data_IF_038085496288
#
_entry.id   IF_038085496288
#
_cell.length_a   1.000
_cell.length_b   1.000
_cell.length_c   1.000
_cell.angle_alpha   90.00
_cell.angle_beta   90.00
_cell.angle_gamma   90.00
#
_symmetry.space_group_name_H-M   'P 1'
#
loop_
_entity.id
_entity.type
_entity.pdbx_description
1 polymer ?
#
# COMPACT_ATOMS: atom_id res chain seq x y z
N UNK A 1 -11.76 8.51 -2.17
CA UNK A 1 -12.77 8.95 -0.67
C UNK A 1 -12.73 7.65 0.43
N UNK A 2 -13.28 7.79 1.26
CA UNK A 2 -13.05 6.90 2.34
C UNK A 2 -14.76 6.67 2.51
N UNK A 3 -14.80 4.85 2.85
CA UNK A 3 -15.72 4.06 3.20
C UNK A 3 -17.06 4.83 4.02
N UNK A 4 -18.47 4.81 3.47
CA UNK A 4 -19.06 5.24 4.85
C UNK A 4 -18.78 4.62 6.14
N UNK A 5 -18.55 5.54 6.99
CA UNK A 5 -18.11 5.49 8.73
C UNK A 5 -16.78 5.03 9.08
N UNK A 6 -15.81 5.17 8.10
CA UNK A 6 -14.56 4.84 7.94
C UNK A 6 -14.00 6.37 8.60
N UNK A 7 -13.21 6.83 9.37
CA UNK A 7 -12.48 7.72 10.10
C UNK A 7 -11.43 7.70 9.45
N UNK A 8 -10.13 9.05 9.80
CA UNK A 8 -8.98 9.05 9.39
C UNK A 8 -8.51 10.14 10.45
N UNK A 9 -6.82 9.73 11.84
CA UNK A 9 -6.69 9.79 12.52
C UNK A 9 -4.99 10.24 12.27
N UNK A 10 -4.54 11.68 12.06
CA UNK A 10 -3.28 12.09 12.58
C UNK A 10 -1.97 10.94 13.07
N UNK A 11 -1.00 10.88 12.18
CA UNK A 11 -0.02 10.23 13.09
C UNK A 11 1.72 11.15 12.66
N UNK A 12 2.19 10.89 14.10
CA UNK A 12 3.33 11.50 13.43
C UNK A 12 4.39 10.86 12.57
N UNK A 13 4.36 11.63 11.26
CA UNK A 13 5.04 11.58 10.03
C UNK A 13 6.55 10.60 10.47
N UNK A 14 6.88 10.18 9.84
CA UNK A 14 8.73 9.51 9.69
C UNK A 14 9.27 10.91 9.90
N UNK A 15 10.18 10.11 10.66
CA UNK A 15 11.26 11.33 10.98
C UNK A 15 13.06 10.76 10.16
N UNK A 16 13.06 10.23 9.25
CA UNK A 16 14.35 9.66 8.90
C UNK A 16 14.88 10.65 8.54
N UNK A 17 16.21 10.58 8.02
CA UNK A 17 16.64 12.20 7.77
C UNK A 17 17.00 12.45 6.07
N UNK A 18 16.27 13.35 6.02
CA UNK A 18 16.26 13.88 4.97
C UNK A 18 17.40 14.45 3.75
N UNK A 19 18.50 14.48 4.23
CA UNK A 19 19.73 14.68 3.57
C UNK A 19 19.82 16.15 3.70
N UNK A 20 19.12 16.99 3.95
CA UNK A 20 18.79 18.34 3.63
C UNK A 20 17.65 18.82 2.22
N UNK A 21 17.10 17.78 1.87
CA UNK A 21 15.87 17.45 0.94
C UNK A 21 14.40 17.79 1.52
N UNK A 22 13.82 19.31 1.13
CA UNK A 22 12.13 20.11 2.60
C UNK A 22 11.90 19.25 1.85
N UNK A 23 11.33 17.99 2.54
CA UNK A 23 10.06 16.99 2.37
C UNK A 23 8.82 17.52 3.36
N UNK A 24 7.83 17.95 2.55
CA UNK A 24 6.39 17.78 3.11
C UNK A 24 5.89 16.70 3.40
N UNK A 25 5.96 16.62 4.74
CA UNK A 25 5.32 14.94 5.63
C UNK A 25 4.23 15.32 6.04
N UNK A 26 3.39 14.38 5.45
CA UNK A 26 1.75 13.71 6.40
C UNK A 26 2.07 12.22 6.46
N UNK A 27 1.21 11.90 7.57
CA UNK A 27 0.94 10.23 7.82
C UNK A 27 -0.66 10.81 8.28
N UNK A 28 -1.90 9.49 7.92
CA UNK A 28 -2.61 9.06 9.08
C UNK A 28 -2.98 7.99 9.13
N UNK A 29 -3.89 7.67 10.11
CA UNK A 29 -4.09 5.86 10.33
C UNK A 29 -5.47 6.19 9.55
N UNK A 30 -6.64 5.22 8.99
CA UNK A 30 -7.55 5.53 8.77
C UNK A 30 -7.82 4.06 9.26
N UNK A 31 -9.29 4.28 9.94
CA UNK A 31 -9.91 3.18 11.37
C UNK A 31 -11.34 2.67 10.34
N UNK A 32 -11.58 2.03 10.84
CA UNK A 32 -13.38 1.37 10.33
C UNK A 32 -14.08 2.20 11.40
N UNK A 33 -15.63 1.83 11.27
CA UNK A 33 -16.84 2.42 11.93
C UNK A 33 -17.08 1.53 13.46
N UNK A 34 -15.69 0.67 13.77
CA UNK A 34 -15.82 0.24 15.08
C UNK A 34 -14.12 0.46 15.66
N UNK A 35 -13.50 1.69 14.89
CA UNK A 35 -12.26 2.20 15.72
C UNK A 35 -11.39 1.41 14.91
N UNK A 36 -11.55 0.29 14.56
CA UNK A 36 -10.15 -0.45 14.33
C UNK A 36 -9.18 -0.30 12.99
N UNK A 37 -8.18 -0.65 13.14
CA UNK A 37 -7.26 0.05 12.28
C UNK A 37 -6.89 -0.92 10.78
N UNK A 38 -7.60 0.18 9.61
CA UNK A 38 -7.79 -0.65 8.28
C UNK A 38 -6.62 -0.47 6.94
N UNK A 39 -5.79 1.00 7.39
CA UNK A 39 -5.02 1.44 6.55
C UNK A 39 -4.07 2.20 7.40
N UNK A 40 -2.67 2.53 6.40
CA UNK A 40 -1.99 3.84 6.80
C UNK A 40 -1.62 4.06 5.60
N UNK A 41 -1.85 5.54 5.63
CA UNK A 41 -1.24 6.49 4.66
C UNK A 41 0.05 7.26 4.89
N UNK A 42 1.12 7.39 4.18
CA UNK A 42 2.19 8.43 4.59
C UNK A 42 2.75 9.01 3.37
N UNK A 43 3.05 10.22 3.46
CA UNK A 43 3.79 11.04 2.17
C UNK A 43 5.16 11.59 2.98
N UNK A 44 5.56 11.99 1.95
CA UNK A 44 7.37 12.87 2.29
C UNK A 44 8.30 11.58 3.08
N UNK A 45 8.18 10.40 2.29
CA UNK A 45 9.10 9.14 3.08
C UNK A 45 10.25 9.60 1.86
N UNK A 46 11.56 9.73 3.47
CA UNK A 46 12.86 9.89 2.22
C UNK A 46 13.21 8.33 2.10
N UNK A 47 13.54 8.34 0.80
CA UNK A 47 14.00 7.08 0.10
C UNK A 47 14.97 7.48 -1.10
N UNK A 48 15.96 6.59 -0.71
CA UNK A 48 16.53 6.33 -2.52
C UNK A 48 16.44 5.31 -3.26
N UNK A 49 14.98 4.89 -3.51
CA UNK A 49 14.88 3.83 -4.19
C UNK A 49 15.45 2.35 -4.33
N UNK A 50 16.59 2.25 -2.99
CA UNK A 50 16.97 0.73 -3.01
C UNK A 50 15.90 -0.66 -3.06
N UNK A 51 15.93 -1.13 -3.87
CA UNK A 51 15.45 -2.50 -4.07
C UNK A 51 15.45 -3.93 -3.48
N UNK A 52 15.03 -4.28 -2.22
CA UNK A 52 15.29 -5.43 -1.90
C UNK A 52 14.34 -6.53 -2.91
N UNK A 53 14.83 -7.43 -3.36
CA UNK A 53 13.93 -8.76 -4.39
C UNK A 53 13.07 -8.76 -2.59
N UNK A 54 11.69 -9.28 -3.02
CA UNK A 54 10.63 -9.88 -1.97
C UNK A 54 9.77 -10.59 -3.00
N UNK A 55 10.32 -11.89 -2.40
CA UNK A 55 10.12 -13.70 -2.80
C UNK A 55 8.92 -14.07 -2.16
N UNK A 56 7.99 -14.29 -2.65
CA UNK A 56 7.20 -15.50 -2.09
C UNK A 56 5.52 -14.84 -1.93
N UNK A 57 5.35 -14.30 -2.59
CA UNK A 57 4.01 -12.90 -2.78
C UNK A 57 3.13 -14.19 -3.64
N UNK A 58 2.28 -13.89 -3.70
CA UNK A 58 1.04 -14.72 -4.27
C UNK A 58 -0.41 -13.62 -4.30
N UNK A 59 -0.52 -13.19 -5.26
CA UNK A 59 -1.32 -12.47 -5.45
C UNK A 59 -2.91 -13.20 -5.29
N UNK A 60 -4.04 -11.99 -4.72
CA UNK A 60 -5.27 -12.54 -4.87
C UNK A 60 -6.10 -11.62 -5.35
N UNK A 61 -5.70 -10.53 -5.77
CA UNK A 61 -6.55 -9.39 -6.48
C UNK A 61 -5.63 -8.45 -6.56
N UNK A 62 -5.82 -7.62 -8.18
CA UNK A 62 -4.77 -6.38 -8.53
C UNK A 62 -5.23 -5.54 -9.77
N UNK A 63 -5.17 -4.33 -9.20
CA UNK A 63 -5.92 -2.92 -10.63
C UNK A 63 -5.07 -2.26 -11.11
N UNK A 64 -4.44 -2.08 -12.47
CA UNK A 64 -3.31 -0.88 -12.86
C UNK A 64 -4.62 0.58 -12.90
N UNK A 65 -3.78 1.58 -12.21
CA UNK A 65 -4.15 2.64 -12.12
C UNK A 65 -3.54 3.96 -12.90
N UNK A 66 -3.94 3.58 -14.54
CA UNK A 66 -3.33 4.51 -15.14
C UNK A 66 -3.15 6.27 -14.87
N UNK A 67 -4.44 6.58 -13.99
CA UNK A 67 -4.68 8.32 -13.43
C UNK A 67 -3.15 8.52 -12.34
N UNK A 68 -3.28 7.58 -11.60
CA UNK A 68 -1.85 7.62 -11.08
C UNK A 68 -0.34 7.09 -11.97
N UNK A 69 -0.13 5.80 -12.36
CA UNK A 69 0.79 5.68 -13.52
C UNK A 69 1.22 7.19 -13.94
N UNK A 70 0.26 7.97 -14.67
CA UNK A 70 0.92 9.52 -15.39
C UNK A 70 1.51 10.63 -14.34
N UNK A 71 1.07 10.23 -12.81
CA UNK A 71 2.12 11.17 -12.41
C UNK A 71 3.18 10.71 -11.47
N UNK A 72 3.62 9.68 -11.89
CA UNK A 72 4.97 8.55 -11.06
C UNK A 72 6.16 10.09 -11.50
N UNK A 73 6.94 10.17 -10.89
CA UNK A 73 7.85 11.36 -11.88
C UNK A 73 9.02 10.51 -11.97
N UNK A 74 9.58 10.75 -13.63
CA UNK A 74 10.86 10.14 -13.66
C UNK A 74 10.64 8.74 -13.88
N UNK A 75 9.53 7.88 -14.45
CA UNK A 75 9.48 6.13 -14.27
C UNK A 75 8.58 5.68 -15.04
N UNK A 76 8.48 5.64 -16.32
CA UNK A 76 8.02 5.16 -17.29
C UNK A 76 7.05 3.31 -17.09
N UNK A 77 6.45 3.13 -15.36
CA UNK A 77 6.11 2.25 -14.89
C UNK A 77 5.03 2.27 -14.79
N UNK A 78 4.04 1.34 -14.70
CA UNK A 78 2.80 1.39 -14.19
C UNK A 78 2.75 0.91 -12.86
N UNK A 79 1.57 1.83 -12.57
CA UNK A 79 1.06 1.51 -10.90
C UNK A 79 0.09 0.87 -10.73
N UNK A 80 -0.02 -0.30 -9.97
CA UNK A 80 -1.23 -1.43 -9.74
C UNK A 80 -1.45 -0.91 -7.99
N UNK A 81 -2.79 -1.07 -8.10
CA UNK A 81 -3.15 -1.68 -6.70
C UNK A 81 -2.66 -3.58 -7.06
N UNK A 82 -2.66 -3.93 -5.60
CA UNK A 82 -2.08 -5.24 -5.14
C UNK A 82 -3.07 -5.72 -4.01
N UNK A 83 -3.72 -6.80 -3.64
CA UNK A 83 -3.77 -7.68 -2.71
C UNK A 83 -3.41 -8.41 -2.81
N UNK A 84 -2.12 -9.14 -1.73
CA UNK A 84 -1.40 -10.65 -1.94
C UNK A 84 -0.82 -11.08 -0.47
N UNK A 85 -0.65 -11.88 -0.35
CA UNK A 85 -0.31 -12.59 0.91
C UNK A 85 1.23 -13.11 0.48
N UNK A 86 1.89 -13.02 1.79
CA UNK A 86 3.21 -14.07 1.68
C UNK A 86 3.40 -14.57 3.01
N UNK A 87 4.70 -15.57 2.97
CA UNK A 87 5.28 -15.46 4.74
C UNK A 87 6.30 -14.84 4.80
N UNK A 88 6.18 -14.39 6.10
CA UNK A 88 6.68 -13.10 6.65
C UNK A 88 8.35 -14.08 7.02
N UNK A 89 9.45 -13.74 6.49
CA UNK A 89 11.10 -14.52 6.59
C UNK A 89 11.37 -13.93 7.87
N UNK A 90 10.83 -13.43 8.41
CA UNK A 90 11.87 -13.24 10.14
C UNK A 90 11.05 -14.01 10.67
N UNK A 91 9.33 -14.01 11.20
CA UNK A 91 8.26 -14.43 12.36
C UNK A 91 7.69 -15.66 11.40
N UNK A 92 8.26 -16.28 10.46
CA UNK A 92 7.31 -17.43 9.61
C UNK A 92 5.74 -16.99 9.64
N UNK A 93 5.26 -15.87 10.11
CA UNK A 93 3.93 -15.74 9.87
C UNK A 93 2.83 -15.16 8.83
N UNK A 94 1.66 -15.35 8.17
CA UNK A 94 1.33 -15.43 7.17
C UNK A 94 0.79 -13.80 7.36
N UNK A 95 1.02 -13.11 6.09
CA UNK A 95 0.70 -11.25 6.54
C UNK A 95 -0.11 -11.47 5.24
N UNK A 96 -1.04 -10.70 4.97
CA UNK A 96 -1.50 -10.14 3.87
C UNK A 96 -2.06 -8.86 3.97
N UNK A 97 -1.08 -8.23 2.33
CA UNK A 97 -1.02 -6.76 2.26
C UNK A 97 -1.64 -6.14 0.72
N UNK A 98 -2.61 -5.55 1.38
CA UNK A 98 -3.09 -4.57 0.44
C UNK A 98 -2.28 -3.38 -0.02
N UNK A 99 -1.40 -3.08 -1.12
CA UNK A 99 -0.69 -1.98 -1.17
C UNK A 99 -0.55 -1.19 -2.81
N UNK A 100 -0.27 0.00 -2.69
CA UNK A 100 0.44 -0.03 -4.22
C UNK A 100 1.46 -0.65 -4.67
N UNK A 101 2.01 -0.90 -5.62
CA UNK A 101 3.02 -1.13 -6.64
C UNK A 101 3.70 -0.72 -7.67
N UNK A 102 4.54 -0.34 -8.13
CA UNK A 102 5.36 0.16 -9.01
C UNK A 102 6.05 -0.81 -10.28
N UNK A 103 5.08 -0.90 -11.27
CA UNK A 103 5.78 -2.34 -12.37
C UNK A 103 5.06 -3.12 -12.61
N UNK A 104 5.32 -4.15 -13.43
CA UNK A 104 4.11 -5.17 -13.13
C UNK A 104 3.87 -5.76 -12.36
N UNK A 105 2.93 -6.42 -12.04
CA UNK A 105 2.51 -7.69 -11.37
C UNK A 105 3.19 -8.83 -11.57
N UNK A 106 4.22 -9.24 -11.01
CA UNK A 106 4.84 -10.44 -11.30
C UNK A 106 3.72 -11.99 -11.19
N UNK A 107 4.13 -12.98 -12.00
CA UNK A 107 3.40 -14.23 -11.90
C UNK A 107 3.85 -15.11 -11.04
N UNK A 108 5.19 -14.93 -10.68
CA UNK A 108 6.23 -15.71 -10.14
C UNK A 108 6.20 -15.20 -8.69
N UNK A 109 5.63 -14.47 -8.96
CA UNK A 109 5.68 -13.68 -7.29
C UNK A 109 7.15 -12.79 -6.37
N UNK A 110 7.74 -12.94 -7.15
CA UNK A 110 9.18 -12.42 -7.21
C UNK A 110 8.87 -10.78 -7.84
N UNK A 111 8.91 -9.49 -6.55
CA UNK A 111 9.06 -8.21 -6.66
C UNK A 111 10.47 -8.01 -6.52
N UNK A 112 10.78 -7.36 -7.81
CA UNK A 112 11.58 -6.39 -7.72
C UNK A 112 12.39 -5.35 -7.27
N UNK A 113 10.95 -4.27 -6.89
CA UNK A 113 10.83 -3.19 -6.40
C UNK A 113 10.50 -3.06 -5.21
N UNK A 114 10.87 -1.98 -4.53
CA UNK A 114 10.60 -1.95 -3.14
C UNK A 114 9.06 -1.53 -2.99
N UNK A 115 8.54 -2.51 -2.17
CA UNK A 115 7.02 -2.74 -2.87
C UNK A 115 6.40 -1.48 -1.42
N UNK A 116 5.05 -1.01 -1.87
CA UNK A 116 4.38 0.10 -1.30
C UNK A 116 5.33 1.78 -1.72
N UNK A 117 6.19 1.56 -2.11
CA UNK A 117 6.88 2.99 -2.12
C UNK A 117 6.34 3.49 -3.34
N UNK A 118 5.68 4.69 -3.79
CA UNK A 118 5.75 5.23 -4.82
C UNK A 118 6.59 6.48 -5.12
N UNK A 119 7.15 7.33 -5.83
CA UNK A 119 7.70 8.31 -6.21
C UNK A 119 6.75 9.11 -6.94
N UNK A 120 5.36 9.35 -5.89
CA UNK A 120 4.34 10.61 -6.09
C UNK A 120 4.76 12.03 -6.28
N UNK A 121 4.85 12.81 -6.84
CA UNK A 121 5.34 14.45 -7.30
C UNK A 121 6.96 14.27 -6.98
N UNK A 122 6.89 15.88 -6.45
CA UNK A 122 8.60 16.42 -6.50
C UNK A 122 9.02 16.26 -4.57
N UNK A 123 8.11 15.58 -3.89
CA UNK A 123 8.31 15.91 -2.79
C UNK A 123 8.73 14.45 -1.91
N UNK A 124 9.34 13.44 -2.65
CA UNK A 124 9.86 12.05 -1.83
C UNK A 124 8.23 11.18 -2.19
N UNK A 125 8.66 9.72 -1.09
CA UNK A 125 8.13 8.65 -1.56
C UNK A 125 6.77 8.94 -1.08
N UNK A 126 5.58 8.14 -1.44
CA UNK A 126 4.21 8.01 -0.91
C UNK A 126 3.95 6.78 -0.42
N UNK A 127 3.83 6.09 0.46
CA UNK A 127 3.05 4.63 1.23
C UNK A 127 1.76 5.12 1.68
N UNK A 128 0.86 3.90 0.93
CA UNK A 128 -0.15 3.88 0.94
C UNK A 128 -0.62 2.72 1.32
N UNK A 129 -0.70 1.48 2.81
CA UNK A 129 -1.03 0.38 2.56
C UNK A 129 -1.98 -0.28 3.52
N UNK A 130 -2.52 -1.92 3.88
CA UNK A 130 -3.24 -2.16 4.57
C UNK A 130 -2.73 -3.20 4.73
N UNK A 131 -2.46 -3.84 6.33
CA UNK A 131 -1.76 -5.04 6.52
C UNK A 131 -2.41 -5.86 7.83
N UNK A 132 -2.82 -6.85 7.30
CA UNK A 132 -3.65 -8.06 7.90
C UNK A 132 -2.40 -9.22 8.94
N UNK A 133 -3.15 -9.55 9.96
CA UNK A 133 -2.50 -10.84 9.88
C UNK A 133 -3.49 -11.84 9.95
N UNK A 134 -2.62 -13.47 10.89
CA UNK A 134 -3.62 -14.57 10.90
C UNK A 134 -4.85 -14.53 12.06
N UNK A 135 -4.93 -13.12 12.24
CA UNK A 135 -6.19 -13.06 13.54
C UNK A 135 -7.30 -12.19 12.39
N UNK A 136 -6.73 -12.06 11.55
CA UNK A 136 -7.83 -11.40 10.61
C UNK A 136 -8.13 -12.32 9.87
N UNK A 137 -7.28 -13.21 9.03
CA UNK A 137 -7.24 -14.32 8.11
C UNK A 137 -6.30 -15.32 8.43
N UNK A 138 -7.21 -16.14 9.44
CA UNK A 138 -6.92 -17.37 9.71
C UNK A 138 -6.25 -18.30 8.49
N UNK A 139 -6.55 -17.79 7.50
CA UNK A 139 -6.30 -18.92 6.24
C UNK A 139 -6.31 -17.92 4.61
N UNK A 140 -5.84 -18.10 3.52
CA UNK A 140 -5.94 -17.71 2.49
C UNK A 140 -7.49 -17.72 1.71
N UNK A 141 -8.16 -18.74 2.09
CA UNK A 141 -9.36 -18.56 1.77
C UNK A 141 -10.35 -18.02 2.17
N UNK A 142 -10.24 -17.94 3.71
CA UNK A 142 -10.77 -16.45 4.29
C UNK A 142 -10.95 -14.89 3.63
N UNK A 143 -9.38 -14.94 3.40
CA UNK A 143 -9.19 -13.80 2.46
C UNK A 143 -9.21 -13.64 1.24
N UNK A 144 -9.44 -14.74 0.49
CA UNK A 144 -10.33 -15.05 -0.98
C UNK A 144 -12.09 -15.03 -0.55
N UNK A 145 -12.51 -15.30 0.44
CA UNK A 145 -14.40 -15.18 0.79
C UNK A 145 -13.95 -13.40 0.67
N UNK A 146 -13.58 -12.82 1.37
CA UNK A 146 -13.58 -11.17 1.53
C UNK A 146 -13.13 -10.55 0.71
N UNK A 147 -12.75 -11.02 -0.33
CA UNK A 147 -12.55 -10.04 -1.69
C UNK A 147 -14.37 -10.38 -2.30
N UNK A 148 -15.03 -10.79 -1.90
CA UNK A 148 -16.44 -10.82 -1.87
C UNK A 148 -17.18 -9.66 -1.50
N UNK A 149 -16.68 -9.22 -0.52
CA UNK A 149 -17.77 -8.12 0.34
C UNK A 149 -17.31 -6.55 0.42
N UNK A 150 -18.86 -6.06 0.96
CA UNK A 150 -18.98 -4.56 0.88
C UNK A 150 -17.80 -3.61 1.65
N UNK A 151 -17.06 -4.51 2.55
CA UNK A 151 -15.55 -3.76 3.28
C UNK A 151 -14.46 -3.59 2.14
N UNK A 152 -14.05 -4.99 1.84
CA UNK A 152 -13.07 -5.32 0.40
C UNK A 152 -13.28 -3.91 0.18
N UNK A 153 -14.33 -4.29 -0.89
CA UNK A 153 -14.91 -3.10 -1.60
C UNK A 153 -14.62 -1.76 -1.47
N UNK A 154 -14.90 -0.87 -0.25
CA UNK A 154 -14.58 -0.20 0.33
C UNK A 154 -12.89 -0.07 0.35
N UNK A 155 -11.85 -0.71 0.90
CA UNK A 155 -10.75 -0.93 0.99
C UNK A 155 -10.33 -0.76 -0.45
N UNK A 156 -10.40 -1.52 -1.36
CA UNK A 156 -9.91 -1.23 -2.88
C UNK A 156 -10.55 0.16 -3.39
N UNK A 157 -11.93 0.45 -3.30
CA UNK A 157 -12.32 1.85 -3.95
C UNK A 157 -11.47 3.08 -2.80
N UNK A 158 -11.41 2.95 -1.77
CA UNK A 158 -10.37 4.06 -1.28
C UNK A 158 -8.72 3.84 -1.63
N UNK A 159 -8.39 3.16 -2.30
CA UNK A 159 -6.79 2.87 -2.74
C UNK A 159 -6.94 3.20 -4.22
N UNK A 160 -7.94 2.46 -5.01
CA UNK A 160 -8.26 2.97 -6.42
C UNK A 160 -8.22 4.53 -6.72
N UNK A 161 -9.04 5.19 -5.79
CA UNK A 161 -9.91 6.79 -5.88
C UNK A 161 -9.16 7.90 -5.20
N UNK A 162 -7.51 6.77 -4.73
CA UNK A 162 -6.76 8.53 -4.42
C UNK A 162 -5.79 9.15 -5.60
N UNK A 163 -5.82 10.24 -5.77
CA UNK A 163 -5.77 11.23 -6.63
C UNK A 163 -4.59 12.17 -5.89
N UNK A 164 -3.30 11.99 -6.40
CA UNK A 164 -2.18 13.07 -5.78
C UNK A 164 -2.34 14.62 -6.54
N UNK A 165 -2.88 15.45 -5.68
CA UNK A 165 -2.81 17.07 -5.94
C UNK A 165 -1.44 17.48 -5.65
N UNK A 166 -0.49 17.20 -6.53
CA UNK A 166 0.84 18.30 -5.96
C UNK A 166 0.55 19.99 -5.47
#
# INVERSE_FOLDING_TARGET
MLPAGWTTTPLEPSTAPDYGVPLGRTAYNILDGEGREMAVFAGGVPGDGAALPSPGHVPLDDEELPALSAQVDKVELPVSYVFDHYQDPVTGERVYLARYHLGPVPEDGLYGVPLGLLPLGENGLVVFTATFGTDRFPTPADAEAWLGTQEYAGLRGMFTSLTYNG
#
